data_IF_063842619908
#
_entry.id   IF_063842619908
#
_cell.length_a   1.000
_cell.length_b   1.000
_cell.length_c   1.000
_cell.angle_alpha   90.00
_cell.angle_beta   90.00
_cell.angle_gamma   90.00
#
_symmetry.space_group_name_H-M   'P 1'
#
loop_
_entity.id
_entity.type
_entity.pdbx_description
1 polymer ?
#
# COMPACT_ATOMS: atom_id res chain seq x y z
N UNK A 1 11.87 30.97 -6.41
CA UNK A 1 12.98 31.46 -5.59
C UNK A 1 12.68 31.63 -3.91
N UNK A 2 11.50 31.77 -3.63
CA UNK A 2 11.58 31.66 -1.75
C UNK A 2 11.51 29.96 -1.26
N UNK A 3 11.37 29.34 -1.77
CA UNK A 3 11.24 28.03 -1.46
C UNK A 3 12.80 27.42 -0.80
N UNK A 4 13.66 27.98 -1.32
CA UNK A 4 15.25 27.68 -0.88
C UNK A 4 16.05 28.27 -0.02
N UNK A 5 15.23 29.32 0.60
CA UNK A 5 16.00 29.60 2.06
C UNK A 5 15.80 29.17 3.38
N UNK A 6 13.98 28.21 3.29
CA UNK A 6 14.23 28.12 4.37
C UNK A 6 14.78 26.57 4.83
N UNK A 7 15.13 25.78 3.48
CA UNK A 7 16.15 24.43 3.78
C UNK A 7 17.41 24.73 4.05
N UNK A 8 18.31 25.64 3.93
CA UNK A 8 19.26 26.31 4.06
C UNK A 8 19.50 26.78 5.92
N UNK A 9 18.45 26.70 6.68
CA UNK A 9 18.74 27.26 8.12
C UNK A 9 18.71 25.74 8.64
N UNK A 10 18.09 25.10 8.57
CA UNK A 10 18.07 23.53 8.79
C UNK A 10 19.94 22.99 8.77
N UNK A 11 20.17 23.11 7.76
CA UNK A 11 21.51 22.40 7.48
C UNK A 11 22.03 23.47 8.36
N UNK A 12 22.44 25.10 8.29
CA UNK A 12 23.86 25.99 9.09
C UNK A 12 24.11 25.45 10.50
N UNK A 13 22.77 24.93 11.17
CA UNK A 13 23.12 24.54 12.89
C UNK A 13 23.48 22.87 13.04
N UNK A 14 23.66 22.49 11.93
CA UNK A 14 24.22 21.20 11.76
C UNK A 14 25.62 20.89 11.42
N UNK A 15 26.24 21.94 10.45
CA UNK A 15 27.46 21.71 9.99
C UNK A 15 28.64 22.03 10.80
N UNK A 16 28.20 23.03 12.22
CA UNK A 16 29.37 23.12 12.88
C UNK A 16 30.02 22.33 13.82
N UNK A 17 29.72 20.54 14.02
CA UNK A 17 30.59 19.80 15.21
C UNK A 17 31.24 19.09 14.12
N UNK A 18 32.27 18.87 13.47
CA UNK A 18 33.43 17.90 13.10
C UNK A 18 33.69 18.40 14.13
N UNK A 19 34.08 17.31 15.13
CA UNK A 19 35.15 16.94 15.96
C UNK A 19 36.11 15.82 15.17
N UNK A 20 37.40 16.31 14.69
CA UNK A 20 38.62 15.22 14.55
C UNK A 20 38.29 14.11 15.18
N UNK A 21 37.47 13.21 14.81
CA UNK A 21 37.77 11.23 15.37
C UNK A 21 38.88 10.48 14.71
N UNK A 22 39.61 10.08 15.81
CA UNK A 22 41.12 9.03 15.19
C UNK A 22 40.57 7.90 14.25
N UNK A 23 41.54 7.64 13.71
CA UNK A 23 41.90 7.11 12.61
C UNK A 23 41.80 5.25 12.72
N UNK A 24 41.35 5.13 13.83
CA UNK A 24 41.15 3.54 13.99
C UNK A 24 39.79 2.72 14.36
N UNK A 25 38.81 3.29 14.35
CA UNK A 25 37.21 2.82 14.14
C UNK A 25 36.78 2.79 12.73
N UNK A 26 37.52 1.67 12.33
CA UNK A 26 37.06 1.27 10.95
C UNK A 26 35.54 0.82 10.47
N UNK A 27 34.67 1.06 10.66
CA UNK A 27 33.27 0.81 10.42
C UNK A 27 33.29 2.35 8.79
N UNK A 28 33.14 1.56 7.67
CA UNK A 28 33.43 2.49 6.49
C UNK A 28 32.48 3.57 7.06
N UNK A 29 32.67 5.10 7.03
CA UNK A 29 32.13 6.43 7.20
C UNK A 29 31.22 6.23 6.04
N UNK A 30 30.01 6.96 6.32
CA UNK A 30 29.09 6.60 5.50
C UNK A 30 29.55 8.23 4.63
N UNK A 31 29.49 7.21 3.54
CA UNK A 31 30.29 8.74 2.22
C UNK A 31 29.20 9.50 2.39
N UNK A 32 29.39 11.22 1.55
CA UNK A 32 28.29 12.07 1.62
C UNK A 32 27.24 11.18 -0.14
N UNK A 33 25.96 11.72 -0.12
CA UNK A 33 25.05 11.50 -1.23
C UNK A 33 25.94 12.23 -2.43
N UNK A 34 26.40 11.22 -3.52
CA UNK A 34 26.72 12.04 -4.88
C UNK A 34 26.00 13.14 -5.48
N UNK A 35 26.65 14.22 -6.19
CA UNK A 35 26.17 15.76 -6.36
C UNK A 35 25.09 15.21 -7.24
N UNK A 36 23.96 15.68 -7.09
CA UNK A 36 23.00 15.41 -8.13
C UNK A 36 22.14 14.00 -7.77
N UNK A 37 22.65 13.35 -6.74
CA UNK A 37 22.42 11.60 -6.56
C UNK A 37 20.77 11.08 -5.65
N UNK A 38 21.00 10.35 -5.46
CA UNK A 38 19.93 9.45 -4.74
C UNK A 38 20.68 8.80 -3.51
N UNK A 39 19.59 8.74 -2.58
CA UNK A 39 19.71 8.03 -1.05
C UNK A 39 19.31 6.73 -1.10
N UNK A 40 20.70 5.80 -0.88
CA UNK A 40 19.87 4.34 -0.54
C UNK A 40 19.39 4.29 0.68
N UNK A 41 18.75 2.98 0.77
CA UNK A 41 18.65 2.14 2.12
C UNK A 41 19.69 1.06 2.41
N UNK A 42 20.07 1.17 3.87
CA UNK A 42 20.89 0.39 4.61
C UNK A 42 19.74 -1.07 4.31
N UNK A 43 20.72 -2.09 3.96
CA UNK A 43 20.20 -3.32 3.98
C UNK A 43 20.46 -4.13 5.58
N UNK A 44 19.72 -3.91 6.29
CA UNK A 44 19.37 -4.97 7.65
C UNK A 44 19.84 -6.57 7.86
N UNK A 45 19.88 -7.21 6.58
CA UNK A 45 20.65 -8.67 6.56
C UNK A 45 19.67 -9.07 5.25
N UNK A 46 18.88 -9.63 4.87
CA UNK A 46 18.06 -10.03 4.34
C UNK A 46 17.07 -8.95 3.70
N UNK A 47 16.68 -7.39 4.25
CA UNK A 47 15.54 -6.89 3.79
C UNK A 47 15.99 -5.84 2.59
N UNK A 48 16.17 -6.58 1.69
CA UNK A 48 15.91 -5.75 0.04
C UNK A 48 15.34 -5.53 -0.51
N UNK A 49 14.04 -6.75 -0.24
CA UNK A 49 13.03 -7.06 -0.61
C UNK A 49 12.10 -5.16 -0.08
N UNK A 50 12.58 -4.69 0.94
CA UNK A 50 11.68 -3.94 1.43
C UNK A 50 12.49 -2.92 0.61
N UNK A 51 13.63 -2.73 0.51
CA UNK A 51 14.14 -1.80 0.03
C UNK A 51 13.79 -1.31 -1.19
N UNK A 52 13.81 -2.45 -2.04
CA UNK A 52 12.96 -2.09 -3.79
C UNK A 52 11.62 -1.73 -3.59
N UNK A 53 11.25 -2.34 -2.33
CA UNK A 53 9.72 -1.68 -3.03
C UNK A 53 10.09 0.22 -2.43
N UNK A 54 9.78 0.10 -1.63
CA UNK A 54 10.10 1.52 -0.69
C UNK A 54 10.52 2.54 -1.64
N UNK A 55 11.98 2.20 -2.56
CA UNK A 55 12.69 3.05 -3.61
C UNK A 55 11.41 3.42 -4.70
N UNK A 56 10.72 2.10 -5.14
CA UNK A 56 9.85 2.09 -6.05
C UNK A 56 8.73 3.18 -6.17
N UNK A 57 8.15 3.08 -4.64
CA UNK A 57 7.12 3.69 -3.95
C UNK A 57 7.68 5.23 -3.96
N UNK A 58 8.86 5.34 -3.83
CA UNK A 58 9.02 6.75 -3.14
C UNK A 58 9.68 7.68 -4.61
N UNK A 59 9.61 6.78 -5.83
CA UNK A 59 9.73 7.67 -7.16
C UNK A 59 8.70 8.09 -7.79
N UNK A 60 7.34 7.09 -7.53
CA UNK A 60 6.24 8.10 -8.06
C UNK A 60 5.82 8.97 -7.27
N UNK A 61 6.35 10.28 -7.82
CA UNK A 61 6.48 11.46 -7.08
C UNK A 61 4.77 11.78 -7.12
N UNK A 62 3.78 11.47 -7.81
CA UNK A 62 2.11 11.93 -7.26
C UNK A 62 2.18 11.38 -5.92
N UNK A 63 2.44 9.69 -5.78
CA UNK A 63 2.44 9.01 -4.13
C UNK A 63 3.17 9.97 -2.84
N UNK A 64 4.25 9.85 -3.23
CA UNK A 64 5.63 10.63 -2.26
C UNK A 64 5.05 11.87 -2.28
N UNK A 65 4.66 12.85 -2.99
CA UNK A 65 3.96 14.09 -2.59
C UNK A 65 3.06 14.05 -1.78
N UNK A 66 2.25 13.02 -2.19
CA UNK A 66 0.67 12.74 -1.49
C UNK A 66 0.61 12.68 0.02
N UNK A 67 1.35 11.13 0.26
CA UNK A 67 2.11 10.82 1.38
C UNK A 67 3.21 12.09 2.18
N UNK A 68 3.77 12.74 1.80
CA UNK A 68 4.99 13.72 2.78
C UNK A 68 4.13 14.92 3.05
N UNK A 69 2.42 15.00 2.34
CA UNK A 69 1.92 16.21 2.50
C UNK A 69 0.73 16.02 3.82
N UNK A 70 1.10 14.83 3.94
CA UNK A 70 -0.55 14.08 5.39
C UNK A 70 0.29 14.33 6.56
N UNK A 71 -0.70 15.26 7.62
CA UNK A 71 -0.20 16.01 8.79
C UNK A 71 -0.62 14.60 9.44
N UNK A 72 0.26 14.07 10.33
CA UNK A 72 -0.49 12.95 11.44
C UNK A 72 -0.33 13.73 12.76
N UNK A 73 -1.22 13.71 13.57
CA UNK A 73 -1.35 14.19 14.79
C UNK A 73 -0.43 13.92 16.11
N UNK A 74 0.16 14.79 17.14
CA UNK A 74 1.01 14.10 17.98
C UNK A 74 0.05 13.47 18.78
N UNK A 75 0.78 12.37 19.63
CA UNK A 75 -0.01 11.80 20.37
C UNK A 75 -0.53 9.95 19.97
N UNK A 76 -0.23 9.86 18.34
CA UNK A 76 0.01 8.37 17.93
C UNK A 76 0.92 7.31 18.06
N UNK A 77 1.46 6.68 19.54
CA UNK A 77 2.18 5.97 19.30
C UNK A 77 3.91 6.53 19.27
N UNK A 78 4.21 7.72 20.26
CA UNK A 78 4.79 8.47 20.63
C UNK A 78 6.37 7.61 21.95
N UNK A 79 6.15 6.38 21.47
CA UNK A 79 7.45 5.74 22.02
C UNK A 79 8.66 6.22 21.49
N UNK A 80 9.54 7.43 21.69
CA UNK A 80 10.53 8.10 22.08
C UNK A 80 11.02 6.64 22.23
N UNK A 81 12.00 5.80 21.31
CA UNK A 81 12.81 4.96 21.56
C UNK A 81 14.48 5.35 21.37
N UNK A 82 15.01 5.46 22.78
CA UNK A 82 16.11 6.53 23.18
C UNK A 82 17.35 6.22 22.23
N UNK A 83 17.02 5.73 20.92
CA UNK A 83 18.07 4.94 20.06
C UNK A 83 18.55 6.14 19.22
N UNK A 84 17.51 7.06 18.16
CA UNK A 84 17.81 8.01 17.07
C UNK A 84 18.42 9.39 17.99
N UNK A 85 19.87 9.41 18.40
CA UNK A 85 20.31 10.34 18.79
C UNK A 85 20.69 11.94 17.24
N UNK A 86 19.92 11.70 16.53
CA UNK A 86 19.65 12.18 15.06
C UNK A 86 18.33 13.05 14.95
N UNK A 87 17.22 12.95 15.84
CA UNK A 87 16.03 13.10 15.98
C UNK A 87 15.50 14.49 16.11
N UNK A 88 16.29 15.40 16.88
CA UNK A 88 15.40 16.82 17.21
C UNK A 88 14.80 17.30 16.24
N UNK A 89 15.54 18.41 15.51
CA UNK A 89 15.61 19.24 14.31
C UNK A 89 14.76 18.69 13.14
N UNK A 90 14.86 18.01 12.72
CA UNK A 90 13.81 17.91 11.48
C UNK A 90 12.41 17.72 11.47
N UNK A 91 12.05 17.13 12.14
CA UNK A 91 10.64 16.90 12.45
C UNK A 91 9.85 17.86 12.74
N UNK A 92 10.14 19.17 13.72
CA UNK A 92 9.55 19.60 14.24
C UNK A 92 9.48 21.39 13.22
N UNK A 93 10.57 21.97 12.74
CA UNK A 93 10.57 22.17 11.44
C UNK A 93 9.41 22.04 10.55
N UNK A 94 8.63 20.76 10.32
CA UNK A 94 7.59 20.13 9.71
C UNK A 94 6.35 20.50 10.36
N UNK A 95 5.91 20.44 11.22
CA UNK A 95 4.99 20.14 12.04
C UNK A 95 3.95 21.34 12.38
N UNK A 96 4.82 22.26 12.23
CA UNK A 96 4.00 24.00 12.36
C UNK A 96 3.90 24.72 11.30
N UNK A 97 3.27 23.78 10.20
CA UNK A 97 2.07 24.06 9.33
C UNK A 97 1.71 25.56 8.65
N UNK A 98 2.97 26.27 8.07
CA UNK A 98 2.94 26.74 6.67
C UNK A 98 3.78 26.47 5.67
N UNK A 99 3.08 26.83 4.62
CA UNK A 99 3.98 26.34 3.07
C UNK A 99 2.71 24.89 2.94
N UNK A 100 1.52 25.03 2.29
CA UNK A 100 1.42 25.59 0.91
C UNK A 100 0.30 25.95 0.11
N UNK A 101 0.11 26.63 -0.82
CA UNK A 101 -1.31 27.16 -1.08
C UNK A 101 -2.22 26.22 -2.07
N UNK A 102 -3.31 26.05 -1.63
CA UNK A 102 -4.67 25.36 -2.41
C UNK A 102 -4.72 25.89 -3.79
N UNK A 103 -4.14 24.86 -4.84
CA UNK A 103 -4.80 25.22 -5.87
C UNK A 103 -3.89 23.99 -6.94
N UNK A 104 -5.13 23.10 -7.35
CA UNK A 104 -5.20 21.63 -7.93
C UNK A 104 -5.54 20.49 -7.54
N UNK A 105 -6.64 20.85 -6.51
CA UNK A 105 -7.95 19.70 -6.53
C UNK A 105 -9.31 20.51 -6.31
N UNK A 106 -10.31 20.32 -6.78
CA UNK A 106 -11.47 21.11 -6.75
C UNK A 106 -12.30 19.13 -6.45
N UNK A 107 -12.61 19.38 -5.28
CA UNK A 107 -13.70 18.87 -4.59
C UNK A 107 -14.94 19.71 -4.16
N UNK A 108 -16.27 19.06 -5.20
CA UNK A 108 -17.33 19.93 -5.05
C UNK A 108 -18.19 19.13 -4.02
N UNK A 109 -18.63 19.38 -3.03
CA UNK A 109 -19.51 19.10 -1.85
C UNK A 109 -20.56 18.95 -2.22
N UNK A 110 -21.73 18.39 -1.86
CA UNK A 110 -22.76 18.21 -2.13
C UNK A 110 -23.50 18.50 -0.21
N UNK A 111 -24.66 19.56 -0.14
CA UNK A 111 -25.00 19.75 0.89
C UNK A 111 -25.59 19.15 2.04
N UNK A 112 -25.51 19.30 3.17
CA UNK A 112 -26.08 19.29 4.72
C UNK A 112 -27.79 19.84 5.03
N UNK A 113 -28.04 19.08 5.01
CA UNK A 113 -29.83 19.49 5.59
C UNK A 113 -29.94 18.54 6.88
N UNK A 114 -30.13 19.67 7.69
CA UNK A 114 -30.21 18.89 9.66
C UNK A 114 -31.49 18.09 9.28
N UNK A 115 -31.26 17.07 10.33
CA UNK A 115 -32.55 16.50 11.23
C UNK A 115 -31.86 16.77 13.02
N UNK A 116 -33.06 17.85 13.13
CA UNK A 116 -33.12 18.16 14.94
C UNK A 116 -33.73 16.69 15.05
N UNK A 117 -33.35 15.92 16.23
CA UNK A 117 -34.74 15.40 17.34
C UNK A 117 -34.00 15.32 18.74
N UNK A 118 -34.95 15.90 19.63
CA UNK A 118 -35.12 15.67 20.85
C UNK A 118 -35.40 14.38 21.08
N UNK A 119 -34.81 13.91 22.60
CA UNK A 119 -36.19 13.74 23.50
C UNK A 119 -35.66 13.18 24.99
N UNK A 120 -36.24 14.45 26.46
CA UNK A 120 -35.69 14.22 27.50
C UNK A 120 -36.54 12.82 27.91
N UNK A 121 -35.75 12.40 29.01
CA UNK A 121 -36.42 12.51 30.56
C UNK A 121 -35.84 10.95 31.63
N UNK A 122 -35.73 11.95 32.48
CA UNK A 122 -35.61 11.55 33.79
C UNK A 122 -35.67 10.02 34.45
N UNK A 123 -34.60 9.66 35.46
CA UNK A 123 -34.41 9.72 36.84
C UNK A 123 -35.13 8.26 37.64
N UNK A 124 -34.69 7.42 37.94
CA UNK A 124 -34.53 6.98 39.54
C UNK A 124 -33.52 6.22 40.26
N UNK A 125 -33.33 6.68 41.41
CA UNK A 125 -32.55 6.11 42.42
C UNK A 125 -32.67 4.74 42.43
N UNK A 126 -31.45 4.14 43.39
CA UNK A 126 -31.42 3.41 44.63
C UNK A 126 -30.02 2.78 44.93
N UNK A 127 -29.45 2.82 45.75
CA UNK A 127 -28.77 2.10 46.97
C UNK A 127 -28.78 0.77 46.64
N UNK A 128 -27.26 -0.28 46.70
CA UNK A 128 -27.35 -0.86 47.94
C UNK A 128 -26.13 -1.67 47.79
N UNK A 129 -25.01 -1.53 48.74
CA UNK A 129 -23.98 -2.15 48.93
C UNK A 129 -23.99 -3.71 48.72
N UNK A 130 -22.90 -4.60 48.48
CA UNK A 130 -22.56 -5.94 49.15
C UNK A 130 -21.51 -6.17 48.49
N UNK A 131 -20.40 -6.14 49.53
CA UNK A 131 -19.04 -6.80 49.17
C UNK A 131 -19.05 -8.72 49.31
N UNK A 132 -18.93 -9.09 47.93
CA UNK A 132 -17.92 -10.35 48.14
C UNK A 132 -17.08 -10.56 46.97
N UNK A 133 -16.03 -10.68 47.30
CA UNK A 133 -14.70 -11.06 46.49
C UNK A 133 -14.70 -12.37 45.86
N UNK A 134 -14.76 -12.32 44.77
CA UNK A 134 -13.77 -13.47 43.98
C UNK A 134 -13.86 -13.19 42.34
N UNK A 135 -12.94 -12.58 41.41
CA UNK A 135 -13.08 -12.39 39.95
C UNK A 135 -11.89 -13.06 39.53
N UNK A 136 -11.10 -14.56 39.20
CA UNK A 136 -10.62 -15.13 38.44
C UNK A 136 -10.57 -13.29 36.92
N UNK A 137 -9.77 -12.99 36.92
CA UNK A 137 -9.49 -12.18 35.44
C UNK A 137 -9.27 -12.99 34.73
N UNK A 138 -9.74 -13.92 34.14
CA UNK A 138 -9.83 -14.05 32.43
C UNK A 138 -10.49 -12.57 31.93
N UNK A 139 -9.51 -11.37 31.54
CA UNK A 139 -9.77 -10.54 30.52
C UNK A 139 -10.12 -10.74 29.34
N UNK A 140 -11.84 -11.35 29.06
CA UNK A 140 -12.44 -11.24 27.56
C UNK A 140 -11.77 -9.93 27.27
N UNK A 141 -10.78 -9.58 26.28
CA UNK A 141 -10.67 -8.41 25.40
C UNK A 141 -12.02 -7.82 24.69
N UNK A 142 -12.47 -6.71 24.82
CA UNK A 142 -13.61 -6.01 23.96
C UNK A 142 -13.08 -6.54 22.58
N UNK A 143 -13.77 -6.13 21.17
CA UNK A 143 -14.14 -5.75 19.93
C UNK A 143 -12.97 -4.27 19.75
N UNK A 144 -13.69 -3.51 20.44
CA UNK A 144 -13.21 -2.12 20.51
C UNK A 144 -11.71 -1.90 20.63
N UNK A 145 -11.24 -2.45 21.23
CA UNK A 145 -9.38 -2.43 21.79
C UNK A 145 -8.54 -2.90 20.57
N UNK A 146 -9.10 -4.43 20.16
CA UNK A 146 -8.42 -4.64 19.47
C UNK A 146 -8.45 -3.68 18.03
N UNK A 147 -9.64 -3.03 17.41
CA UNK A 147 -9.72 -2.34 16.61
C UNK A 147 -8.57 -0.58 16.09
N UNK A 148 -8.46 -0.18 17.97
CA UNK A 148 -7.94 0.95 18.20
C UNK A 148 -6.62 0.58 18.17
N UNK A 149 -5.81 -0.54 18.81
CA UNK A 149 -4.53 -0.80 18.46
C UNK A 149 -3.93 -1.35 17.18
N UNK A 150 -4.70 -1.88 16.42
CA UNK A 150 -4.71 -1.77 15.01
C UNK A 150 -4.49 -0.47 13.75
N UNK A 151 -5.61 0.13 14.45
CA UNK A 151 -5.36 1.28 13.78
C UNK A 151 -4.18 2.45 14.35
N UNK A 152 -3.60 2.15 15.08
CA UNK A 152 -2.56 2.55 16.16
C UNK A 152 -1.12 1.86 14.96
N UNK A 153 -0.75 0.77 14.91
CA UNK A 153 -0.32 0.29 14.58
C UNK A 153 0.24 0.55 12.95
N UNK A 154 -0.77 0.65 12.30
CA UNK A 154 -1.12 1.40 10.89
C UNK A 154 -0.26 3.02 10.93
N UNK A 155 -1.05 3.42 11.38
CA UNK A 155 -0.46 5.17 11.61
C UNK A 155 1.03 5.00 12.21
N UNK A 156 1.50 4.42 12.85
CA UNK A 156 2.66 4.20 12.90
C UNK A 156 3.33 3.61 11.96
N UNK A 157 3.06 2.81 11.41
CA UNK A 157 3.69 2.14 10.39
C UNK A 157 4.03 3.51 9.04
N UNK A 158 2.83 4.26 9.11
CA UNK A 158 2.94 5.16 8.04
C UNK A 158 3.51 6.26 8.40
N UNK A 159 3.78 6.81 9.52
CA UNK A 159 4.87 7.78 9.81
C UNK A 159 6.33 7.05 9.53
N UNK A 160 6.64 5.94 9.79
CA UNK A 160 7.85 5.41 9.57
C UNK A 160 8.17 5.62 7.81
N UNK A 161 7.31 5.60 7.49
CA UNK A 161 6.86 5.72 5.80
C UNK A 161 7.19 6.92 5.14
N UNK A 162 6.58 7.99 6.04
CA UNK A 162 6.75 9.43 6.19
C UNK A 162 8.69 9.74 6.65
N UNK A 163 9.04 8.99 6.92
CA UNK A 163 10.44 9.35 7.90
C UNK A 163 11.54 9.02 6.59
N UNK A 164 11.31 7.55 6.02
CA UNK A 164 11.72 7.00 5.06
C UNK A 164 12.08 8.34 3.98
N UNK A 165 10.72 8.06 3.41
CA UNK A 165 10.90 9.22 2.54
C UNK A 165 11.38 10.69 2.25
N UNK A 166 11.38 11.01 3.73
CA UNK A 166 12.30 12.71 4.35
C UNK A 166 13.04 12.72 3.91
N UNK A 167 13.78 11.16 4.67
CA UNK A 167 15.41 11.28 4.32
C UNK A 167 16.08 10.70 3.09
N UNK A 168 15.12 9.98 1.98
CA UNK A 168 15.46 9.52 0.75
C UNK A 168 15.47 10.98 -0.27
N UNK A 169 14.09 11.99 0.43
CA UNK A 169 14.88 13.22 -0.29
C UNK A 169 15.46 14.08 -0.20
N UNK A 170 16.00 14.32 1.48
CA UNK A 170 16.98 15.29 1.80
C UNK A 170 18.22 14.87 2.21
N UNK A 171 18.26 13.88 2.84
CA UNK A 171 19.50 13.76 3.77
C UNK A 171 20.34 13.54 2.18
N UNK A 172 21.84 14.04 3.40
CA UNK A 172 23.26 14.38 2.69
C UNK A 172 24.07 12.95 2.82
N UNK A 173 23.65 11.85 3.52
CA UNK A 173 24.06 10.58 3.50
C UNK A 173 24.18 9.87 2.16
N UNK A 174 24.90 9.27 2.27
CA UNK A 174 24.86 8.07 1.19
C UNK A 174 23.90 7.16 1.12
N UNK A 175 22.98 6.39 2.14
CA UNK A 175 22.07 5.94 2.41
C UNK A 175 21.61 6.47 4.10
N UNK A 176 20.03 5.63 4.11
CA UNK A 176 19.77 6.22 4.84
C UNK A 176 19.62 4.62 6.11
N UNK A 177 19.25 4.39 7.17
CA UNK A 177 18.59 3.48 8.48
C UNK A 177 17.90 3.56 8.66
N UNK A 178 16.75 2.71 8.08
CA UNK A 178 15.36 2.55 8.95
C UNK A 178 15.26 2.27 9.83
N UNK A 179 16.21 1.96 11.02
CA UNK A 179 15.78 1.47 12.24
C UNK A 179 14.91 1.05 12.83
N UNK A 180 14.21 2.42 12.94
CA UNK A 180 12.71 2.31 13.79
C UNK A 180 11.29 1.45 12.56
N UNK A 181 11.53 1.71 11.57
CA UNK A 181 10.76 0.78 10.78
C UNK A 181 11.11 -0.74 11.10
N UNK A 182 11.91 -1.35 10.85
CA UNK A 182 12.13 -3.05 10.59
C UNK A 182 11.94 -2.80 12.49
N UNK A 183 11.78 -2.22 13.48
CA UNK A 183 11.80 -2.30 14.62
C UNK A 183 10.04 -2.57 15.19
N UNK A 184 9.31 -2.17 14.46
CA UNK A 184 7.77 -1.88 14.48
C UNK A 184 6.80 -2.96 12.95
N UNK A 185 7.85 -3.26 12.30
CA UNK A 185 7.14 -3.78 10.95
C UNK A 185 6.73 -5.08 11.43
N UNK A 186 5.56 -5.90 10.49
CA UNK A 186 5.30 -6.73 11.02
C UNK A 186 4.88 -7.50 10.19
N UNK A 187 4.79 -9.02 9.72
CA UNK A 187 4.39 -9.79 8.17
C UNK A 187 3.09 -10.49 9.72
N UNK A 188 1.83 -10.49 8.62
CA UNK A 188 0.59 -10.75 9.31
C UNK A 188 0.27 -11.26 10.94
N UNK A 189 1.22 -10.09 11.76
CA UNK A 189 1.06 -9.63 12.96
C UNK A 189 2.59 -10.08 13.62
N UNK A 190 2.94 -10.98 13.29
CA UNK A 190 4.41 -11.64 13.59
C UNK A 190 5.36 -10.16 13.47
N UNK A 191 6.92 -10.00 14.54
CA UNK A 191 7.76 -9.31 14.65
C UNK A 191 8.85 -9.89 13.12
N UNK A 192 9.46 -8.96 12.27
CA UNK A 192 9.76 -9.40 11.61
C UNK A 192 11.43 -9.81 11.58
N UNK A 193 12.42 -10.78 11.04
CA UNK A 193 13.60 -11.34 11.46
C UNK A 193 14.36 -10.66 10.64
N UNK A 194 14.78 -10.10 10.43
CA UNK A 194 15.69 -9.07 9.33
C UNK A 194 16.65 -9.71 8.85
N UNK A 195 17.06 -11.43 9.20
CA UNK A 195 17.67 -11.98 8.46
C UNK A 195 16.85 -13.05 7.51
N UNK A 196 15.74 -12.77 7.70
CA UNK A 196 14.77 -13.70 6.55
C UNK A 196 14.03 -12.70 5.49
N UNK A 197 14.54 -13.79 4.10
CA UNK A 197 14.10 -13.32 3.22
C UNK A 197 12.62 -13.29 3.20
N UNK A 198 12.15 -12.51 2.29
CA UNK A 198 10.07 -12.55 2.23
C UNK A 198 9.83 -11.63 1.00
N UNK A 199 9.18 -12.25 0.44
CA UNK A 199 8.56 -12.20 -1.09
C UNK A 199 8.08 -10.41 -0.74
N UNK A 200 8.91 -9.47 -1.65
CA UNK A 200 8.91 -8.23 -2.41
C UNK A 200 7.37 -7.87 -2.66
N UNK A 201 6.35 -8.57 -3.17
CA UNK A 201 5.07 -8.58 -3.68
C UNK A 201 3.90 -8.23 -2.08
N UNK A 202 4.50 -9.49 -1.36
CA UNK A 202 4.04 -9.66 -0.02
C UNK A 202 4.00 -8.15 0.99
N UNK A 203 5.30 -7.81 0.96
CA UNK A 203 5.45 -6.42 1.74
C UNK A 203 4.88 -5.32 0.94
N UNK A 204 4.98 -5.17 -0.55
CA UNK A 204 4.22 -4.14 -1.03
C UNK A 204 2.55 -4.30 -0.49
N UNK A 205 2.30 -5.10 -0.89
CA UNK A 205 0.34 -5.43 -0.24
C UNK A 205 0.47 -4.95 0.91
N UNK A 206 0.99 -5.43 2.11
CA UNK A 206 1.38 -4.86 3.57
C UNK A 206 1.43 -3.56 3.90
N UNK A 207 2.36 -3.14 2.65
CA UNK A 207 2.89 -1.61 3.74
C UNK A 207 1.18 -0.79 2.25
N UNK A 208 1.06 -1.36 1.49
CA UNK A 208 -0.07 -0.30 1.02
C UNK A 208 -1.46 -0.36 1.35
N UNK A 209 -1.54 -1.65 2.21
CA UNK A 209 -2.98 -2.01 3.01
C UNK A 209 -2.56 -1.08 4.32
N UNK A 210 -1.73 -0.88 4.97
CA UNK A 210 -1.11 -0.12 6.30
C UNK A 210 -1.56 1.08 6.13
N UNK A 211 -0.65 1.57 5.12
CA UNK A 211 -0.76 3.03 4.75
C UNK A 211 -2.29 3.60 4.45
N UNK A 212 -3.21 2.80 3.40
CA UNK A 212 -4.31 3.17 3.51
C UNK A 212 -5.25 3.04 4.38
N UNK A 213 -4.61 1.91 5.61
CA UNK A 213 -6.06 2.08 6.45
C UNK A 213 -5.35 3.07 7.84
N UNK A 214 -3.97 3.56 7.90
CA UNK A 214 -4.11 4.72 8.41
C UNK A 214 -4.32 5.74 8.06
N UNK A 215 -4.76 6.26 6.64
CA UNK A 215 -5.15 7.08 6.57
C UNK A 215 -6.95 7.29 6.89
N UNK A 216 -7.12 6.34 6.37
CA UNK A 216 -8.65 5.74 6.81
C UNK A 216 -8.87 6.51 8.06
N UNK A 217 -7.82 5.51 9.15
CA UNK A 217 -7.92 5.74 10.50
C UNK A 217 -8.49 7.31 11.02
N UNK A 218 -7.76 8.11 9.97
CA UNK A 218 -7.31 9.70 10.13
C UNK A 218 -8.55 10.23 9.30
N UNK A 219 -9.44 9.36 9.13
CA UNK A 219 -10.79 10.07 7.95
C UNK A 219 -9.99 10.80 6.75
N UNK A 220 -8.94 10.77 6.38
CA UNK A 220 -8.30 10.97 4.75
C UNK A 220 -8.57 10.00 3.92
N UNK A 221 -8.67 10.37 2.34
CA UNK A 221 -8.64 9.17 1.45
C UNK A 221 -7.56 8.65 1.59
N UNK A 222 -7.74 6.61 1.07
CA UNK A 222 -7.27 6.28 0.88
C UNK A 222 -5.76 6.58 -0.88
N UNK A 223 -4.53 7.32 -0.51
CA UNK A 223 -3.87 7.37 -1.30
C UNK A 223 -3.60 6.41 -2.34
N UNK A 224 -2.83 5.44 -1.66
CA UNK A 224 -2.33 4.05 -2.35
C UNK A 224 -3.21 3.27 -3.58
N UNK A 225 -4.66 3.00 -3.06
CA UNK A 225 -5.66 2.54 -3.72
C UNK A 225 -6.11 3.46 -4.70
N UNK A 226 -5.90 5.31 -4.69
CA UNK A 226 -5.96 5.69 -5.62
C UNK A 226 -5.16 5.96 -6.65
N UNK A 227 -3.66 5.81 -6.41
CA UNK A 227 -2.75 5.49 -7.71
C UNK A 227 -2.79 4.54 -8.35
N UNK A 228 -2.79 2.94 -7.51
CA UNK A 228 -1.63 1.76 -7.65
C UNK A 228 -3.94 1.15 -7.86
N UNK A 229 -4.41 1.51 -7.44
CA UNK A 229 -5.92 0.96 -7.39
C UNK A 229 -6.70 1.04 -8.87
N UNK A 230 -6.51 -0.46 -9.34
CA UNK A 230 -8.05 -0.65 -10.88
C UNK A 230 -8.91 -1.40 -10.54
N UNK A 231 -9.95 -1.51 -11.05
CA UNK A 231 -10.71 -2.81 -10.57
C UNK A 231 -10.82 -3.70 -12.59
N UNK A 232 -10.89 -4.52 -11.99
CA UNK A 232 -11.41 -5.96 -12.84
C UNK A 232 -13.37 -6.03 -13.30
N UNK A 233 -13.91 -6.76 -14.47
CA UNK A 233 -14.91 -7.05 -14.31
C UNK A 233 -14.45 -7.93 -14.54
N UNK A 234 -15.31 -9.72 -13.71
CA UNK A 234 -15.08 -10.78 -14.08
C UNK A 234 -16.81 -11.28 -14.77
N UNK A 235 -16.64 -10.88 -15.89
CA UNK A 235 -17.91 -11.69 -16.88
C UNK A 235 -18.34 -12.87 -16.66
N UNK A 236 -19.26 -13.48 -16.91
CA UNK A 236 -20.15 -14.32 -17.43
C UNK A 236 -20.92 -14.36 -18.44
N UNK A 237 -20.66 -14.77 -19.81
CA UNK A 237 -21.45 -14.48 -20.73
C UNK A 237 -22.26 -16.30 -21.19
N UNK A 238 -23.10 -16.34 -21.23
CA UNK A 238 -24.05 -16.78 -20.91
C UNK A 238 -24.06 -17.72 -22.60
N UNK A 239 -24.57 -18.34 -23.16
CA UNK A 239 -24.08 -18.65 -25.10
C UNK A 239 -25.72 -19.39 -25.00
N UNK A 240 -26.11 -19.70 -24.55
CA UNK A 240 -27.62 -20.56 -25.22
C UNK A 240 -28.85 -19.53 -24.55
N UNK A 241 -28.15 -17.91 -23.69
CA UNK A 241 -29.31 -17.44 -23.07
C UNK A 241 -28.69 -16.14 -23.27
N UNK A 242 -29.89 -15.03 -23.32
CA UNK A 242 -29.51 -13.92 -23.39
C UNK A 242 -28.90 -13.30 -21.89
N UNK A 243 -28.92 -13.92 -20.81
CA UNK A 243 -28.24 -13.44 -19.54
C UNK A 243 -26.79 -13.82 -19.43
N UNK A 244 -26.18 -12.09 -18.95
CA UNK A 244 -25.26 -11.44 -18.68
C UNK A 244 -24.71 -11.21 -17.28
N UNK A 245 -23.39 -11.57 -16.76
CA UNK A 245 -23.32 -11.31 -15.05
C UNK A 245 -21.62 -10.32 -15.15
N UNK A 246 -21.67 -9.78 -14.40
CA UNK A 246 -20.62 -8.84 -14.12
C UNK A 246 -20.27 -8.44 -12.69
N UNK A 247 -18.64 -9.00 -12.52
CA UNK A 247 -18.77 -8.56 -11.04
C UNK A 247 -17.72 -7.98 -11.04
N UNK A 248 -17.64 -6.83 -10.06
CA UNK A 248 -16.33 -5.89 -9.93
C UNK A 248 -15.23 -6.80 -8.72
N UNK A 249 -13.99 -6.62 -8.86
CA UNK A 249 -12.93 -6.65 -8.38
C UNK A 249 -12.08 -6.04 -8.51
N UNK A 250 -12.07 -5.66 -7.14
CA UNK A 250 -10.54 -4.39 -7.05
C UNK A 250 -8.91 -5.14 -7.45
N UNK A 251 -7.89 -4.11 -7.73
CA UNK A 251 -6.66 -4.71 -7.59
C UNK A 251 -6.11 -3.58 -7.49
N UNK A 252 -4.57 -3.90 -6.81
CA UNK A 252 -3.39 -3.01 -6.51
C UNK A 252 -2.12 -3.42 -7.29
N UNK A 253 -2.18 -4.98 -7.63
CA UNK A 253 -1.30 -5.54 -8.11
C UNK A 253 -1.27 -6.22 -9.26
N UNK A 254 -1.12 -6.50 -10.38
CA UNK A 254 -1.62 -7.48 -11.59
C UNK A 254 -0.72 -8.80 -11.81
N UNK A 255 -1.01 -9.69 -11.28
CA UNK A 255 0.20 -10.95 -11.26
C UNK A 255 -0.30 -11.68 -12.40
N UNK A 256 0.76 -11.86 -13.73
CA UNK A 256 0.74 -12.72 -14.68
C UNK A 256 1.06 -13.73 -14.77
N UNK A 257 0.98 -14.96 -15.28
CA UNK A 257 1.48 -16.18 -15.65
C UNK A 257 2.28 -15.56 -16.40
N UNK A 258 3.47 -16.65 -16.34
CA UNK A 258 4.44 -17.02 -17.32
C UNK A 258 5.04 -18.10 -17.68
N UNK A 259 4.61 -18.81 -17.26
CA UNK A 259 4.40 -20.73 -17.98
C UNK A 259 4.15 -20.73 -19.17
N UNK A 260 3.08 -19.87 -19.49
CA UNK A 260 2.32 -20.49 -20.87
C UNK A 260 2.45 -19.17 -22.12
N UNK A 261 3.20 -17.95 -21.95
CA UNK A 261 3.13 -17.36 -22.11
C UNK A 261 4.59 -16.55 -22.59
N UNK A 262 5.07 -15.91 -23.58
CA UNK A 262 6.50 -15.65 -23.89
C UNK A 262 6.84 -14.19 -23.83
N UNK A 263 5.81 -13.55 -23.81
CA UNK A 263 5.40 -11.79 -23.65
C UNK A 263 4.24 -11.25 -22.75
N UNK A 264 4.69 -10.05 -22.17
CA UNK A 264 3.98 -9.27 -21.41
C UNK A 264 2.14 -9.49 -22.04
N UNK A 265 2.22 -9.83 -23.92
CA UNK A 265 0.62 -9.32 -24.11
C UNK A 265 0.52 -10.20 -24.29
N UNK A 266 0.97 -11.61 -24.46
CA UNK A 266 0.40 -12.88 -24.66
C UNK A 266 -0.17 -13.42 -23.19
N UNK A 267 0.29 -12.86 -22.09
CA UNK A 267 -0.35 -12.89 -20.45
C UNK A 267 -1.16 -12.47 -20.52
N UNK A 268 -1.48 -11.09 -21.02
CA UNK A 268 -2.72 -9.98 -20.65
C UNK A 268 -3.90 -10.42 -21.59
N UNK A 269 -3.74 -11.07 -22.92
CA UNK A 269 -4.91 -12.05 -23.47
C UNK A 269 -5.18 -13.06 -22.81
N UNK A 270 -4.88 -13.77 -22.07
CA UNK A 270 -5.44 -14.84 -20.79
C UNK A 270 -6.68 -14.28 -20.36
N UNK A 271 -6.49 -13.10 -19.57
CA UNK A 271 -7.46 -12.44 -18.83
C UNK A 271 -8.72 -12.36 -19.70
N UNK A 272 -8.42 -11.89 -20.79
CA UNK A 272 -9.76 -11.60 -21.53
C UNK A 272 -9.93 -12.63 -22.56
N UNK A 273 -9.51 -13.75 -23.42
CA UNK A 273 -9.91 -14.55 -23.74
C UNK A 273 -10.89 -15.89 -23.10
N UNK A 274 -10.58 -15.74 -21.90
CA UNK A 274 -11.76 -16.11 -21.26
C UNK A 274 -11.71 -17.83 -20.61
N UNK A 275 -12.43 -18.80 -20.37
CA UNK A 275 -12.69 -20.19 -20.11
C UNK A 275 -14.31 -19.92 -20.45
N UNK A 276 -13.90 -21.52 -21.33
CA UNK A 276 -15.23 -22.18 -21.77
C UNK A 276 -15.87 -22.77 -20.18
N UNK A 277 -17.06 -22.53 -19.66
CA UNK A 277 -17.63 -22.97 -18.80
C UNK A 277 -18.53 -24.39 -19.23
N UNK A 278 -18.30 -25.33 -19.87
CA UNK A 278 -19.67 -26.12 -20.50
C UNK A 278 -19.40 -27.94 -19.86
N UNK A 279 -20.28 -28.19 -19.96
CA UNK A 279 -21.12 -30.31 -19.93
C UNK A 279 -21.14 -30.16 -18.35
N UNK A 280 -20.55 -30.78 -17.26
CA UNK A 280 -20.28 -31.01 -16.16
C UNK A 280 -20.01 -29.28 -15.32
N UNK A 281 -19.30 -28.36 -15.88
CA UNK A 281 -19.17 -27.69 -15.27
C UNK A 281 -19.45 -26.18 -15.97
N UNK A 282 -20.74 -26.56 -16.41
CA UNK A 282 -21.16 -25.73 -17.21
C UNK A 282 -21.75 -24.58 -16.32
N UNK A 283 -22.00 -23.44 -16.22
CA UNK A 283 -22.60 -22.01 -15.20
C UNK A 283 -24.00 -22.51 -15.02
N UNK A 284 -24.77 -22.49 -13.64
CA UNK A 284 -25.78 -22.49 -13.23
C UNK A 284 -26.45 -21.27 -13.87
N UNK A 285 -27.13 -20.39 -14.75
CA UNK A 285 -27.99 -19.46 -14.76
C UNK A 285 -29.05 -19.30 -13.92
N UNK A 286 -29.23 -18.14 -12.71
CA UNK A 286 -29.96 -18.54 -11.65
C UNK A 286 -31.63 -17.74 -12.42
N UNK A 287 -31.15 -17.20 -13.82
CA UNK A 287 -32.78 -16.80 -13.98
C UNK A 287 -33.41 -17.55 -15.20
N UNK A 288 -32.71 -18.15 -15.79
CA UNK A 288 -33.09 -19.44 -16.68
C UNK A 288 -33.09 -21.15 -15.84
N UNK A 289 -32.93 -20.70 -14.04
CA UNK A 289 -32.81 -22.08 -13.62
C UNK A 289 -32.44 -23.44 -14.15
N UNK A 290 -31.13 -23.21 -15.00
CA UNK A 290 -30.67 -24.51 -15.35
C UNK A 290 -29.01 -24.19 -15.61
N UNK A 291 -28.14 -25.22 -15.93
CA UNK A 291 -26.85 -25.30 -16.55
C UNK A 291 -26.68 -23.99 -17.77
N UNK A 292 -26.05 -23.56 -18.28
CA UNK A 292 -25.65 -22.95 -19.58
C UNK A 292 -24.01 -23.18 -19.64
N UNK A 293 -23.51 -23.35 -21.00
CA UNK A 293 -22.39 -23.35 -21.06
C UNK A 293 -22.49 -21.58 -21.56
N UNK A 294 -21.20 -20.87 -20.90
CA UNK A 294 -20.61 -19.84 -20.12
C UNK A 294 -19.32 -19.46 -20.64
N UNK A 295 -19.15 -18.39 -21.21
CA UNK A 295 -17.56 -17.74 -21.52
C UNK A 295 -17.44 -16.68 -19.88
N UNK A 296 -16.66 -17.57 -19.16
CA UNK A 296 -16.24 -16.58 -18.24
C UNK A 296 -14.67 -16.24 -18.54
N UNK A 297 -14.91 -14.54 -18.22
CA UNK A 297 -13.72 -13.93 -18.80
C UNK A 297 -13.16 -12.46 -17.86
N UNK A 298 -11.87 -12.23 -17.81
CA UNK A 298 -11.82 -10.94 -16.63
C UNK A 298 -11.06 -9.80 -17.67
N UNK A 299 -11.97 -9.14 -17.51
CA UNK A 299 -11.46 -7.71 -18.25
C UNK A 299 -10.88 -6.03 -17.37
N UNK A 300 -10.13 -5.44 -17.59
CA UNK A 300 -10.01 -4.29 -17.05
C UNK A 300 -11.35 -3.42 -16.89
N UNK A 301 -11.92 -3.24 -15.62
CA UNK A 301 -12.72 -1.88 -16.11
C UNK A 301 -12.19 -0.79 -15.71
N UNK A 302 -11.67 -0.55 -14.51
CA UNK A 302 -10.67 0.64 -14.49
C UNK A 302 -9.01 0.13 -14.48
N UNK A 303 -8.51 1.34 -15.05
CA UNK A 303 -6.87 1.06 -14.79
C UNK A 303 -6.39 1.66 -14.53
N UNK A 304 -5.40 2.10 -13.08
CA UNK A 304 -4.78 2.79 -12.35
C UNK A 304 -3.65 3.43 -12.96
N UNK A 305 -3.83 4.99 -12.52
CA UNK A 305 -2.36 5.68 -12.97
C UNK A 305 -1.30 5.26 -13.05
N UNK A 306 -0.88 4.52 -11.76
CA UNK A 306 0.17 3.66 -12.02
C UNK A 306 -0.01 1.81 -12.04
N UNK A 307 0.31 1.23 -12.90
CA UNK A 307 -0.17 -0.31 -12.67
C UNK A 307 0.84 -1.06 -12.37
N UNK A 308 1.04 -1.78 -11.44
CA UNK A 308 2.11 -2.74 -11.03
C UNK A 308 1.78 -3.99 -11.47
N UNK A 309 2.87 -4.57 -11.87
CA UNK A 309 2.44 -5.84 -12.66
C UNK A 309 3.54 -6.60 -12.03
N UNK A 310 3.11 -8.05 -11.29
CA UNK A 310 4.10 -9.15 -11.12
C UNK A 310 4.12 -10.24 -11.67
N UNK A 311 5.22 -10.49 -12.28
CA UNK A 311 5.56 -11.75 -12.93
C UNK A 311 5.30 -12.95 -11.91
N UNK A 312 4.88 -13.92 -11.67
CA UNK A 312 4.45 -15.45 -10.96
C UNK A 312 5.32 -16.23 -11.76
N UNK A 313 6.33 -15.71 -10.84
CA UNK A 313 7.76 -16.59 -11.09
C UNK A 313 8.17 -17.09 -10.04
N UNK A 314 7.48 -17.95 -8.85
CA UNK A 314 7.48 -18.40 -7.56
C UNK A 314 6.86 -19.09 -7.30
N UNK A 315 6.78 -20.56 -7.45
CA UNK A 315 5.52 -21.31 -7.20
C UNK A 315 6.60 -22.78 -6.17
N UNK A 316 5.23 -23.41 -6.11
CA UNK A 316 5.83 -24.35 -4.45
C UNK A 316 5.68 -25.84 -5.33
N UNK A 317 7.12 -26.93 -5.34
CA UNK A 317 7.12 -28.04 -5.70
C UNK A 317 6.81 -28.59 -4.50
N UNK A 318 5.38 -29.48 -4.51
CA UNK A 318 4.83 -30.14 -3.62
C UNK A 318 5.57 -31.89 -3.50
N UNK A 319 6.03 -32.38 -5.04
CA UNK A 319 7.37 -33.46 -4.82
C UNK A 319 8.05 -33.61 -4.01
N UNK A 320 8.99 -32.11 -4.01
CA UNK A 320 10.58 -31.83 -3.56
C UNK A 320 10.19 -31.50 -2.27
N UNK A 321 9.51 -30.40 -2.02
CA UNK A 321 8.33 -29.69 -0.78
C UNK A 321 9.64 -28.60 -0.99
N UNK A 322 9.94 -27.99 -1.91
CA UNK A 322 10.64 -26.89 -2.09
C UNK A 322 10.22 -25.30 -2.55
N UNK A 323 10.43 -24.63 -2.78
CA UNK A 323 10.16 -23.50 -3.32
C UNK A 323 10.73 -23.18 -4.87
N UNK A 324 10.37 -22.97 -6.06
CA UNK A 324 10.68 -22.90 -7.19
C UNK A 324 10.66 -22.17 -7.73
N UNK A 325 11.97 -21.65 -8.94
CA UNK A 325 11.74 -20.27 -9.42
C UNK A 325 11.74 -20.39 -11.03
N UNK A 326 10.84 -20.08 -11.97
CA UNK A 326 10.90 -20.33 -13.32
C UNK A 326 11.71 -19.09 -14.06
N UNK A 327 12.70 -19.23 -14.18
CA UNK A 327 13.92 -18.30 -14.96
C UNK A 327 13.39 -18.53 -16.64
N UNK A 328 12.34 -19.22 -16.96
CA UNK A 328 11.85 -18.93 -18.31
C UNK A 328 12.26 -17.62 -19.09
N UNK A 329 12.33 -16.87 -19.87
CA UNK A 329 12.40 -16.34 -20.74
C UNK A 329 11.30 -15.55 -21.15
N UNK A 330 10.97 -14.03 -20.72
CA UNK A 330 9.71 -13.26 -20.52
C UNK A 330 10.11 -11.61 -21.20
N UNK A 331 9.18 -11.12 -22.32
CA UNK A 331 9.84 -10.15 -22.71
C UNK A 331 8.79 -9.05 -21.99
N UNK A 332 8.91 -8.07 -22.03
CA UNK A 332 7.48 -6.90 -21.62
C UNK A 332 8.12 -5.59 -22.38
N UNK A 333 6.93 -5.09 -23.37
CA UNK A 333 7.67 -3.77 -23.95
C UNK A 333 8.36 -2.44 -22.98
N UNK A 334 8.40 -1.41 -23.55
CA UNK A 334 8.64 -0.06 -22.94
C UNK A 334 7.16 0.43 -23.06
N UNK A 335 6.68 0.57 -24.05
CA UNK A 335 5.38 0.89 -24.20
C UNK A 335 3.85 -0.05 -24.13
N UNK A 336 3.13 0.57 -23.51
CA UNK A 336 1.92 -0.74 -23.14
C UNK A 336 1.06 0.08 -23.73
N UNK A 337 0.10 -0.34 -24.84
CA UNK A 337 -1.03 -0.15 -25.01
C UNK A 337 -2.36 -1.49 -24.00
N UNK A 338 -2.82 -0.78 -23.30
CA UNK A 338 -3.91 -1.86 -22.38
C UNK A 338 -5.54 -1.63 -22.66
N UNK A 339 -5.74 -1.03 -24.00
CA UNK A 339 -6.96 -0.70 -24.79
C UNK A 339 -7.65 -2.10 -24.81
N UNK A 340 -6.81 -2.89 -25.62
CA UNK A 340 -7.81 -4.33 -26.21
C UNK A 340 -7.81 -5.09 -24.75
N UNK A 341 -7.45 -5.16 -23.40
CA UNK A 341 -7.44 -6.06 -22.49
C UNK A 341 -9.21 -5.09 -21.69
N UNK A 342 -9.31 -3.95 -21.99
CA UNK A 342 -10.51 -3.54 -21.63
C UNK A 342 -11.30 -3.50 -21.84
N UNK A 343 -12.88 -3.53 -20.89
CA UNK A 343 -13.63 -3.61 -20.87
C UNK A 343 -14.72 -3.10 -22.30
N UNK A 344 -13.87 -1.83 -22.13
CA UNK A 344 -14.57 -0.80 -23.83
C UNK A 344 -13.90 -1.21 -24.82
N UNK A 345 -12.37 -1.41 -24.52
CA UNK A 345 -11.80 -2.61 -26.11
C UNK A 345 -12.40 -3.39 -26.28
N UNK A 346 -12.84 -4.39 -25.63
CA UNK A 346 -13.74 -5.63 -26.19
C UNK A 346 -14.49 -5.24 -26.55
N UNK A 347 -15.80 -4.69 -26.61
CA UNK A 347 -16.78 -4.10 -26.60
C UNK A 347 -16.71 -3.16 -27.93
N UNK A 348 -15.92 -2.69 -28.18
CA UNK A 348 -15.58 -2.01 -29.54
C UNK A 348 -14.81 -3.10 -30.65
N UNK A 349 -13.96 -4.08 -29.96
CA UNK A 349 -13.43 -5.28 -31.08
C UNK A 349 -14.82 -5.96 -31.42
N UNK A 350 -15.74 -6.41 -30.46
CA UNK A 350 -16.90 -7.15 -30.56
C UNK A 350 -18.09 -6.64 -31.58
N UNK A 351 -17.95 -5.40 -31.93
CA UNK A 351 -19.22 -4.48 -32.35
C UNK A 351 -20.37 -4.05 -31.88
N UNK A 352 -19.93 -4.25 -30.51
CA UNK A 352 -20.89 -3.94 -29.55
C UNK A 352 -21.34 -2.47 -28.89
N UNK A 353 -20.27 -1.62 -29.52
CA UNK A 353 -20.06 -0.27 -29.36
C UNK A 353 -20.08 0.29 -30.91
N UNK A 354 -21.33 0.66 -31.55
CA UNK A 354 -21.06 1.29 -32.71
C UNK A 354 -21.67 2.40 -32.67
N UNK A 355 -21.41 3.59 -33.03
CA UNK A 355 -21.46 4.61 -32.90
C UNK A 355 -21.21 5.86 -31.40
#
# INVERSE_FOLDING_TARGET
MRSTLLVLSLVASHASKMSSLNEWDFAPLVGPRPNRGFVGLKNGGATCYMNSVLQQLFMIRSLRTALLSVKIPPGHGDDETDDDDQRRDAFDSFSEGKFFHKDNFTITSPNKQQEQNNNNNNNNNNNNNNNNNNNNNNMDLSPKDSTNERNEYNIQIFRHIQWIFGHLLESKLQYYVPRGFWKIFKFSGEPVNLRDQHDAVEFLNTVVDSVDEALKALNLPQICSKVLGGTFADQKICKDCPHRYSREEDFTLLSVDIRHSQNLKESLEQYVIGELLDGPNAYFCEKCNKKVDTIKRTCFKKLPPILAIQLKRFDYDWERETPIKFNDYFEFPRELNMEPYTVQGLAKAEGKLRA
#
